data_IF_239495027414
#
_entry.id   IF_239495027414
#
_cell.length_a   1.000
_cell.length_b   1.000
_cell.length_c   1.000
_cell.angle_alpha   90.00
_cell.angle_beta   90.00
_cell.angle_gamma   90.00
#
_symmetry.space_group_name_H-M   'P 1'
#
loop_
_entity.id
_entity.type
_entity.pdbx_description
1 polymer ?
#
# COMPACT_ATOMS: atom_id res chain seq x y z
N UNK A 1 14.42 24.60 -48.05
CA UNK A 1 13.10 24.29 -48.31
C UNK A 1 12.67 22.95 -48.03
N UNK A 2 13.06 21.91 -46.96
CA UNK A 2 12.60 21.47 -46.40
C UNK A 2 12.27 20.84 -45.01
N UNK A 3 12.76 21.86 -44.19
CA UNK A 3 12.39 21.38 -42.44
C UNK A 3 10.70 21.63 -42.42
N UNK A 4 10.39 22.59 -43.16
CA UNK A 4 8.74 23.01 -42.89
C UNK A 4 7.91 22.43 -42.88
N UNK A 5 8.46 21.15 -44.13
CA UNK A 5 7.06 20.31 -44.49
C UNK A 5 7.38 19.10 -43.42
N UNK A 6 8.39 18.82 -42.95
CA UNK A 6 8.05 17.99 -42.44
C UNK A 6 7.41 18.13 -41.03
N UNK A 7 7.36 18.95 -40.31
CA UNK A 7 6.78 19.49 -39.35
C UNK A 7 5.13 19.13 -38.74
N UNK A 8 4.47 19.73 -39.97
CA UNK A 8 3.06 18.70 -40.11
C UNK A 8 2.74 17.57 -40.04
N UNK A 9 3.58 16.55 -40.29
CA UNK A 9 3.57 15.37 -40.77
C UNK A 9 3.92 14.72 -39.20
N UNK A 10 5.16 15.17 -38.81
CA UNK A 10 5.45 14.76 -37.45
C UNK A 10 4.47 15.04 -36.29
N UNK A 11 3.89 15.91 -36.68
CA UNK A 11 2.72 16.33 -35.66
C UNK A 11 1.31 15.45 -35.67
N UNK A 12 1.36 15.37 -36.76
CA UNK A 12 -0.06 14.15 -37.50
C UNK A 12 0.20 12.68 -36.90
N UNK A 13 1.27 12.31 -37.07
CA UNK A 13 1.95 10.92 -36.64
C UNK A 13 1.87 10.84 -35.15
N UNK A 14 2.56 12.05 -34.53
CA UNK A 14 2.22 12.61 -33.15
C UNK A 14 0.84 11.98 -32.64
N UNK A 15 -0.01 13.46 -32.83
CA UNK A 15 -1.36 13.18 -32.79
C UNK A 15 -2.37 12.00 -33.18
N UNK A 16 -1.68 11.45 -34.34
CA UNK A 16 -2.22 9.79 -34.11
C UNK A 16 -2.14 9.02 -33.37
N UNK A 17 -0.73 8.79 -32.84
CA UNK A 17 0.01 8.28 -32.18
C UNK A 17 -0.45 8.14 -30.85
N UNK A 18 -0.76 9.69 -30.14
CA UNK A 18 -1.59 9.95 -29.20
C UNK A 18 -3.03 9.24 -29.13
N UNK A 19 -3.70 9.82 -29.57
CA UNK A 19 -5.14 9.10 -30.09
C UNK A 19 -5.47 7.99 -30.27
N UNK A 20 -4.18 6.90 -30.90
CA UNK A 20 -4.44 5.53 -30.70
C UNK A 20 -4.32 5.10 -29.02
N UNK A 21 -3.13 5.96 -28.88
CA UNK A 21 -2.85 5.37 -27.43
C UNK A 21 -3.69 5.84 -26.09
N UNK A 22 -4.35 6.73 -26.71
CA UNK A 22 -5.70 6.92 -25.29
C UNK A 22 -6.66 6.59 -26.56
N UNK A 23 -7.31 5.98 -27.22
CA UNK A 23 -8.27 5.34 -27.22
C UNK A 23 -7.83 3.55 -27.12
N UNK A 24 -6.67 3.15 -27.49
CA UNK A 24 -6.19 1.79 -26.40
C UNK A 24 -6.20 1.90 -24.74
N UNK A 25 -6.55 3.21 -24.08
CA UNK A 25 -6.09 3.09 -22.56
C UNK A 25 -7.85 3.59 -22.37
N UNK A 26 -8.56 3.86 -23.21
CA UNK A 26 -10.32 4.45 -23.00
C UNK A 26 -10.82 2.83 -22.92
N UNK A 27 -10.45 1.75 -23.59
CA UNK A 27 -10.89 0.68 -24.14
C UNK A 27 -10.43 -0.52 -23.39
N UNK A 28 -9.07 0.29 -22.37
CA UNK A 28 -8.45 -0.67 -21.45
C UNK A 28 -9.40 -0.55 -20.20
N UNK A 29 -10.11 -1.29 -19.44
CA UNK A 29 -10.70 -1.52 -17.84
C UNK A 29 -9.60 -2.65 -17.45
N UNK A 30 -9.69 -1.86 -15.86
CA UNK A 30 -8.91 -2.35 -14.87
C UNK A 30 -9.31 -3.48 -14.53
N UNK A 31 -10.35 -4.26 -14.86
CA UNK A 31 -10.88 -5.40 -15.26
C UNK A 31 -9.83 -6.55 -15.49
N UNK A 32 -9.41 -6.24 -16.37
CA UNK A 32 -8.69 -7.40 -17.86
C UNK A 32 -7.37 -7.58 -16.83
N UNK A 33 -6.73 -6.53 -16.29
CA UNK A 33 -5.61 -6.86 -15.50
C UNK A 33 -5.57 -7.66 -13.99
N UNK A 34 -6.76 -7.82 -13.61
CA UNK A 34 -7.39 -9.03 -12.38
C UNK A 34 -8.01 -10.09 -13.08
N UNK A 35 -8.28 -10.21 -14.60
CA UNK A 35 -9.13 -11.25 -15.04
C UNK A 35 -8.74 -12.64 -14.86
N UNK A 36 -7.27 -12.99 -14.73
CA UNK A 36 -6.70 -14.50 -13.98
C UNK A 36 -6.62 -14.32 -12.70
N UNK A 37 -6.63 -13.28 -12.23
CA UNK A 37 -6.53 -13.69 -10.63
C UNK A 37 -7.67 -14.66 -10.32
N UNK A 38 -7.66 -15.19 -8.56
CA UNK A 38 -8.47 -15.59 -7.98
C UNK A 38 -9.54 -15.23 -7.72
N UNK A 39 -10.28 -15.77 -7.17
CA UNK A 39 -11.69 -15.04 -6.59
C UNK A 39 -11.27 -14.84 -4.93
N UNK A 40 -11.48 -14.23 -3.88
CA UNK A 40 -11.72 -13.96 -2.48
C UNK A 40 -12.74 -14.23 -2.25
N UNK A 41 -12.19 -14.97 -0.80
CA UNK A 41 -13.17 -15.59 0.04
C UNK A 41 -14.18 -14.61 0.79
N UNK A 42 -15.29 -14.98 1.46
CA UNK A 42 -15.44 -14.20 2.27
C UNK A 42 -15.25 -13.98 3.49
N UNK A 43 -14.18 -14.45 4.19
CA UNK A 43 -13.48 -14.46 5.69
C UNK A 43 -12.59 -13.37 5.32
N UNK A 44 -11.53 -13.92 4.01
CA UNK A 44 -11.01 -12.87 3.82
C UNK A 44 -11.13 -11.25 3.33
N UNK A 45 -12.21 -11.03 3.07
CA UNK A 45 -13.08 -10.14 2.23
C UNK A 45 -13.87 -8.98 3.30
N UNK A 46 -14.37 -9.86 4.12
CA UNK A 46 -15.48 -9.29 5.34
C UNK A 46 -15.06 -8.25 5.91
N UNK A 47 -13.58 -8.12 6.63
CA UNK A 47 -12.81 -7.23 7.26
C UNK A 47 -13.20 -5.68 6.27
N UNK A 48 -13.43 -5.20 5.15
CA UNK A 48 -13.12 -4.80 4.23
C UNK A 48 -14.63 -3.35 4.54
N UNK A 49 -15.50 -3.79 4.44
CA UNK A 49 -16.86 -2.52 4.42
C UNK A 49 -16.20 -2.76 5.91
N UNK A 50 -16.50 -2.99 6.99
CA UNK A 50 -16.64 -2.60 8.11
C UNK A 50 -15.41 -1.50 8.42
N UNK A 51 -13.81 -1.86 8.10
CA UNK A 51 -13.17 -1.15 7.96
C UNK A 51 -13.24 0.22 7.57
N UNK A 52 -14.16 0.72 5.88
CA UNK A 52 -14.45 1.77 5.00
C UNK A 52 -15.43 2.24 6.29
N UNK A 53 -15.99 1.78 6.80
CA UNK A 53 -16.57 2.23 7.20
C UNK A 53 -16.69 3.10 8.54
N UNK A 54 -15.08 2.51 9.23
CA UNK A 54 -14.52 3.22 10.44
C UNK A 54 -13.67 4.27 10.27
N UNK A 55 -12.92 3.73 8.36
CA UNK A 55 -12.45 5.34 8.38
C UNK A 55 -12.84 6.30 8.21
N UNK A 56 -14.40 6.01 7.79
CA UNK A 56 -15.15 7.59 7.43
C UNK A 56 -15.62 7.94 8.64
N UNK A 57 -15.72 7.41 9.65
CA UNK A 57 -15.86 8.33 10.93
C UNK A 57 -14.89 9.12 11.09
N UNK A 58 -13.92 9.03 10.79
CA UNK A 58 -12.40 9.94 11.28
C UNK A 58 -13.21 11.51 10.39
N UNK A 59 -13.88 11.30 9.35
CA UNK A 59 -14.06 12.34 8.61
C UNK A 59 -15.37 13.04 9.50
N UNK A 60 -15.75 12.76 9.90
CA UNK A 60 -17.03 13.29 11.33
C UNK A 60 -16.38 14.10 12.09
N UNK A 61 -16.84 15.05 12.39
CA UNK A 61 -16.62 16.14 13.50
C UNK A 61 -17.22 15.42 15.06
N UNK A 62 -18.42 14.95 15.27
CA UNK A 62 -19.07 14.20 16.22
C UNK A 62 -19.46 12.60 15.91
N UNK A 63 -18.47 11.58 16.27
CA UNK A 63 -18.90 10.26 15.81
C UNK A 63 -20.03 9.72 17.02
N UNK A 64 -20.82 10.84 17.57
CA UNK A 64 -22.31 10.06 19.09
C UNK A 64 -23.11 11.07 17.91
N UNK A 65 -22.98 12.11 17.04
CA UNK A 65 -24.09 12.75 15.92
C UNK A 65 -23.26 12.76 14.96
N UNK A 66 -23.13 11.63 14.09
CA UNK A 66 -22.65 11.35 12.91
C UNK A 66 -23.71 12.68 11.95
N UNK A 67 -23.03 13.18 11.01
CA UNK A 67 -23.70 14.25 10.07
C UNK A 67 -23.89 13.53 8.58
N UNK A 68 -22.80 12.18 8.28
CA UNK A 68 -22.31 11.98 6.99
C UNK A 68 -22.72 10.44 7.10
N UNK A 69 -22.81 10.01 7.98
CA UNK A 69 -23.35 8.32 8.26
C UNK A 69 -24.13 7.70 6.71
N UNK A 70 -23.25 6.82 6.39
CA UNK A 70 -24.06 5.88 5.05
C UNK A 70 -25.45 5.85 6.06
N UNK A 71 -26.44 5.39 4.80
CA UNK A 71 -27.59 5.00 5.15
C UNK A 71 -28.25 3.92 6.26
N UNK A 72 -27.03 2.92 7.00
CA UNK A 72 -27.30 2.00 7.75
C UNK A 72 -26.45 2.43 8.91
N UNK A 73 -25.63 3.91 9.04
CA UNK A 73 -24.64 4.42 9.92
C UNK A 73 -23.61 3.96 9.81
N UNK A 74 -22.28 4.50 10.59
CA UNK A 74 -20.94 3.36 10.83
C UNK A 74 -20.75 1.98 11.37
N UNK A 75 -21.95 1.91 11.73
CA UNK A 75 -21.87 0.25 12.55
C UNK A 75 -20.70 0.27 14.22
N UNK A 76 -20.50 1.21 14.72
CA UNK A 76 -19.52 1.74 15.35
C UNK A 76 -20.24 1.94 16.83
N UNK A 77 -19.22 1.64 17.79
CA UNK A 77 -20.10 1.76 19.35
C UNK A 77 -19.02 2.73 19.95
N UNK A 78 -19.51 4.03 19.62
CA UNK A 78 -18.68 5.55 20.25
C UNK A 78 -17.99 5.18 21.53
N UNK A 79 -18.70 4.34 22.41
CA UNK A 79 -17.86 4.37 23.46
C UNK A 79 -16.92 3.26 23.83
N UNK A 80 -16.64 3.07 22.34
CA UNK A 80 -15.20 1.98 22.24
C UNK A 80 -14.05 2.59 21.41
N UNK A 81 -14.55 3.92 21.10
CA UNK A 81 -13.38 4.47 21.05
C UNK A 81 -12.00 5.16 22.00
N UNK A 82 -11.60 5.03 22.03
CA UNK A 82 -9.90 4.86 22.78
C UNK A 82 -9.44 6.55 22.90
N UNK A 83 -9.17 7.03 21.28
CA UNK A 83 -8.66 8.46 20.66
C UNK A 83 -9.23 8.54 19.58
N UNK A 84 -9.26 9.97 19.27
CA UNK A 84 -9.45 10.69 17.83
C UNK A 84 -7.82 11.81 18.49
N UNK A 85 -7.36 11.44 16.77
CA UNK A 85 -6.37 13.01 16.69
C UNK A 85 -6.94 14.04 15.08
N UNK A 86 -7.06 15.34 15.66
CA UNK A 86 -7.70 16.11 14.62
C UNK A 86 -5.66 16.38 13.85
N UNK A 87 -6.25 17.37 12.29
CA UNK A 87 -5.24 18.07 12.43
C UNK A 87 -4.74 19.03 13.64
N UNK A 88 -5.27 19.42 14.72
CA UNK A 88 -5.11 20.70 15.81
C UNK A 88 -3.97 19.65 16.37
N UNK A 89 -4.36 18.10 16.79
CA UNK A 89 -3.72 17.43 17.79
C UNK A 89 -2.07 16.63 16.86
N UNK A 90 -2.52 16.30 15.33
CA UNK A 90 -1.50 16.07 14.78
C UNK A 90 -0.45 17.21 13.99
N UNK A 91 -0.65 18.21 14.10
CA UNK A 91 -0.10 19.75 14.02
C UNK A 91 0.47 19.61 12.10
N UNK A 92 0.07 18.97 11.58
CA UNK A 92 0.74 18.41 10.48
C UNK A 92 1.82 17.48 10.11
N UNK A 93 2.00 16.72 11.54
CA UNK A 93 3.18 15.54 11.74
C UNK A 93 2.52 13.99 11.24
N UNK A 94 1.14 13.96 10.76
CA UNK A 94 0.05 13.00 10.10
C UNK A 94 -0.84 13.15 10.04
N UNK A 95 -1.88 12.25 9.09
CA UNK A 95 -3.30 12.50 8.61
C UNK A 95 -4.24 12.61 10.00
N UNK A 96 -5.25 13.10 10.05
CA UNK A 96 -6.53 12.51 11.20
C UNK A 96 -6.36 11.29 11.76
N UNK A 97 -6.49 10.54 12.57
CA UNK A 97 -6.58 9.11 12.53
C UNK A 97 -7.67 9.13 14.59
N UNK A 98 -7.63 7.66 14.68
CA UNK A 98 -8.38 7.25 15.35
C UNK A 98 -7.46 5.85 15.87
N UNK A 99 -8.10 5.65 17.56
CA UNK A 99 -7.72 4.22 17.84
C UNK A 99 -9.05 3.39 18.18
N UNK A 100 -9.18 2.92 18.35
CA UNK A 100 -10.62 1.69 17.94
C UNK A 100 -10.77 0.74 18.99
N UNK A 101 -11.50 0.18 19.68
CA UNK A 101 -11.41 -0.92 19.58
C UNK A 101 -12.44 -1.86 19.58
N UNK A 102 -12.60 -2.72 18.72
CA UNK A 102 -13.81 -3.46 17.92
C UNK A 102 -13.97 -4.78 18.77
N UNK A 103 -14.43 -4.32 19.82
CA UNK A 103 -14.44 -6.09 20.97
C UNK A 103 -15.54 -7.02 20.23
N UNK A 104 -16.48 -6.77 18.89
CA UNK A 104 -17.13 -7.58 17.88
C UNK A 104 -16.20 -8.93 17.29
N UNK A 105 -15.01 -8.00 16.57
CA UNK A 105 -14.13 -8.43 16.05
C UNK A 105 -13.05 -8.65 16.69
N UNK A 106 -13.01 -8.70 17.84
CA UNK A 106 -11.43 -8.93 18.64
C UNK A 106 -10.71 -8.20 17.65
N UNK A 107 -10.62 -6.74 17.34
CA UNK A 107 -9.54 -6.04 16.52
C UNK A 107 -9.34 -5.12 17.47
N UNK A 108 -8.07 -4.51 17.58
CA UNK A 108 -7.99 -2.87 18.02
C UNK A 108 -7.03 -2.55 16.73
N UNK A 109 -8.13 -0.89 16.35
CA UNK A 109 -7.94 -0.64 15.18
C UNK A 109 -7.68 1.05 14.98
N UNK A 110 -6.39 1.29 14.69
CA UNK A 110 -6.14 2.42 14.11
C UNK A 110 -6.24 2.60 12.70
N UNK A 111 -6.78 3.89 12.79
CA UNK A 111 -8.08 4.28 11.16
C UNK A 111 -7.59 5.81 10.75
N UNK A 112 -6.68 5.76 9.62
CA UNK A 112 -6.19 6.87 8.99
C UNK A 112 -7.31 7.81 8.04
N UNK A 113 -7.17 8.92 8.48
CA UNK A 113 -7.86 9.38 7.15
C UNK A 113 -7.10 9.89 5.80
N UNK A 114 -8.11 9.58 4.41
CA UNK A 114 -7.40 10.59 3.00
C UNK A 114 -7.37 11.78 3.90
N UNK A 115 -6.35 12.38 2.13
CA UNK A 115 -6.33 13.95 2.28
C UNK A 115 -7.54 14.62 2.21
N UNK A 116 -7.36 16.07 2.50
CA UNK A 116 -7.52 16.93 2.98
C UNK A 116 -7.50 18.31 1.68
N UNK A 117 -8.56 18.21 0.95
CA UNK A 117 -7.91 19.26 0.02
C UNK A 117 -7.85 20.44 0.35
N UNK A 118 -8.32 20.92 1.44
CA UNK A 118 -8.11 22.30 2.33
C UNK A 118 -7.11 22.41 3.58
N UNK A 119 -6.21 21.21 3.37
CA UNK A 119 -4.82 20.77 4.16
C UNK A 119 -3.50 20.55 3.52
N UNK A 120 -2.78 21.76 3.59
CA UNK A 120 -1.87 22.38 3.37
C UNK A 120 -0.32 20.75 3.74
N UNK A 121 -0.77 20.45 4.88
CA UNK A 121 0.19 19.35 5.86
C UNK A 121 0.39 18.38 5.04
N UNK A 122 -1.56 17.94 4.14
CA UNK A 122 -1.72 16.02 3.58
C UNK A 122 -1.18 16.28 2.19
N UNK A 123 -0.55 17.72 1.23
CA UNK A 123 0.04 17.95 0.14
C UNK A 123 1.60 17.49 0.91
N UNK A 124 1.79 18.32 1.58
CA UNK A 124 3.39 18.15 2.28
C UNK A 124 3.70 16.70 2.16
N UNK A 125 2.96 16.05 3.18
CA UNK A 125 3.47 14.71 3.43
C UNK A 125 3.46 13.92 1.66
N UNK A 126 2.52 13.91 1.23
CA UNK A 126 2.22 13.20 0.20
C UNK A 126 3.53 13.76 -1.22
N UNK A 127 4.24 14.98 -1.10
CA UNK A 127 4.89 15.72 -2.00
C UNK A 127 6.33 15.76 -1.43
N UNK A 128 6.67 15.85 -0.12
CA UNK A 128 7.85 14.69 0.10
C UNK A 128 8.30 13.52 -0.31
N UNK A 129 8.32 13.20 -1.37
CA UNK A 129 9.36 12.10 -1.71
C UNK A 129 9.64 12.79 -2.99
N UNK A 130 10.99 12.01 -3.62
CA UNK A 130 11.55 12.12 -4.63
C UNK A 130 12.38 10.21 -4.97
N UNK A 131 12.17 9.95 -6.02
CA UNK A 131 12.78 9.06 -6.40
C UNK A 131 14.12 8.26 -6.25
N UNK A 132 14.00 7.42 -5.11
CA UNK A 132 15.06 6.81 -4.30
C UNK A 132 15.58 7.71 -3.29
N UNK A 133 14.74 8.32 -2.53
CA UNK A 133 15.17 9.19 -1.61
C UNK A 133 15.10 8.53 -0.43
N UNK A 134 14.08 7.66 0.02
CA UNK A 134 14.52 7.03 1.37
C UNK A 134 14.87 5.51 1.37
N UNK A 135 15.35 4.79 2.04
CA UNK A 135 15.70 3.16 1.77
C UNK A 135 15.10 2.81 3.44
N UNK A 136 14.49 2.12 3.67
CA UNK A 136 13.58 1.48 4.54
C UNK A 136 13.51 -0.24 4.88
N UNK A 137 13.95 -1.09 5.24
CA UNK A 137 14.19 -2.83 5.48
C UNK A 137 14.46 -3.09 3.77
N UNK A 138 15.34 -2.81 3.39
CA UNK A 138 16.42 -3.31 2.28
C UNK A 138 15.53 -3.03 1.23
N UNK A 139 14.58 -2.05 0.97
CA UNK A 139 14.14 -1.56 -0.14
C UNK A 139 13.80 -0.23 0.09
N UNK A 140 12.77 0.60 -1.03
CA UNK A 140 12.87 1.97 -0.95
C UNK A 140 11.22 2.00 -0.35
N UNK A 141 10.80 3.56 0.14
CA UNK A 141 10.12 3.88 0.44
C UNK A 141 9.25 5.13 0.00
N UNK A 142 7.74 5.52 0.25
CA UNK A 142 7.92 7.22 -0.06
C UNK A 142 8.44 8.02 1.32
N UNK A 143 8.84 8.46 1.22
CA UNK A 143 9.66 9.49 2.79
C UNK A 143 8.87 9.98 3.41
N UNK A 144 7.80 11.01 2.92
CA UNK A 144 6.71 11.38 3.69
C UNK A 144 5.89 11.01 4.47
N UNK A 145 5.26 9.80 4.02
CA UNK A 145 4.37 8.92 4.09
C UNK A 145 4.78 8.01 5.70
N UNK A 146 6.34 7.33 5.20
CA UNK A 146 7.60 6.97 6.29
C UNK A 146 7.57 8.00 7.43
N UNK A 147 7.76 9.32 7.65
CA UNK A 147 8.01 9.96 8.02
C UNK A 147 6.38 10.38 9.03
N UNK A 148 5.48 10.38 8.89
CA UNK A 148 3.92 10.56 9.00
C UNK A 148 3.87 9.03 9.92
N UNK A 149 3.83 8.15 9.24
CA UNK A 149 4.03 6.74 10.34
C UNK A 149 4.61 6.56 10.98
N UNK A 150 6.43 6.86 11.00
CA UNK A 150 7.14 6.91 12.49
C UNK A 150 6.38 8.02 13.39
N UNK A 151 5.67 9.33 13.20
CA UNK A 151 5.59 10.00 14.34
C UNK A 151 3.75 9.71 14.38
N UNK A 152 2.81 8.70 14.03
CA UNK A 152 1.93 8.18 14.55
C UNK A 152 2.53 7.36 15.93
N UNK A 153 3.52 6.29 15.30
CA UNK A 153 3.92 5.44 15.87
C UNK A 153 4.41 5.74 17.07
N UNK A 154 5.18 7.29 17.05
CA UNK A 154 5.94 7.73 18.40
C UNK A 154 5.20 8.47 19.43
N UNK A 155 3.80 8.63 18.42
CA UNK A 155 2.56 9.40 19.56
C UNK A 155 2.08 8.41 20.08
N UNK A 156 1.27 7.15 19.41
CA UNK A 156 0.66 6.69 20.09
C UNK A 156 1.29 5.36 20.34
N UNK A 157 2.55 5.03 20.70
CA UNK A 157 3.17 3.67 21.38
C UNK A 157 3.05 2.91 22.19
N UNK A 158 2.99 3.85 23.50
CA UNK A 158 2.37 3.37 25.00
C UNK A 158 0.52 2.68 24.72
N UNK A 159 0.15 3.76 24.37
CA UNK A 159 -1.66 3.25 24.18
C UNK A 159 -1.80 1.90 23.26
N UNK A 160 -1.27 2.01 22.04
CA UNK A 160 -0.86 0.66 21.41
C UNK A 160 -0.40 -0.58 22.21
N UNK A 161 0.54 -0.22 22.81
CA UNK A 161 1.45 -1.21 24.14
C UNK A 161 0.29 -1.43 24.98
N UNK A 162 -0.31 -0.71 25.49
CA UNK A 162 -1.18 -0.93 26.86
C UNK A 162 -2.30 -1.85 25.97
N UNK A 163 -2.98 -1.45 24.75
CA UNK A 163 -4.26 -2.17 24.50
C UNK A 163 -3.61 -3.57 23.90
N UNK A 164 -2.66 -3.96 23.61
CA UNK A 164 -2.02 -4.82 22.82
C UNK A 164 -1.69 -6.11 24.12
N UNK A 165 -1.31 -5.76 25.03
CA UNK A 165 -1.14 -6.32 26.66
C UNK A 165 -2.32 -6.20 27.09
N UNK A 166 -2.91 -5.52 26.92
CA UNK A 166 -4.37 -5.83 27.57
C UNK A 166 -5.43 -6.74 27.24
N UNK A 167 -5.20 -6.36 25.89
CA UNK A 167 -6.27 -7.88 24.72
C UNK A 167 -5.34 -8.52 23.88
N UNK A 168 -4.39 -9.35 24.57
CA UNK A 168 -3.49 -10.53 24.35
C UNK A 168 -4.38 -11.51 23.23
N UNK A 169 -5.58 -11.73 22.84
CA UNK A 169 -5.95 -12.39 22.00
C UNK A 169 -6.88 -11.20 20.55
N UNK A 170 -6.56 -10.20 20.33
CA UNK A 170 -6.78 -9.11 19.61
C UNK A 170 -5.65 -9.09 18.41
N UNK A 171 -6.38 -9.21 17.49
CA UNK A 171 -5.34 -8.32 16.53
C UNK A 171 -4.88 -6.99 16.60
N UNK A 172 -3.99 -6.44 15.97
CA UNK A 172 -3.65 -5.53 15.83
C UNK A 172 -3.77 -4.84 14.39
N UNK A 173 -4.59 -3.85 13.58
CA UNK A 173 -4.73 -3.79 12.13
C UNK A 173 -5.26 -2.27 12.17
N UNK A 174 -3.79 -1.90 11.21
CA UNK A 174 -3.56 -0.73 11.00
C UNK A 174 -4.53 -0.57 9.23
N UNK A 175 -5.24 0.52 9.48
CA UNK A 175 -6.29 0.83 7.91
C UNK A 175 -6.32 2.39 7.24
N UNK A 176 -6.26 2.79 6.56
CA UNK A 176 -6.54 4.04 5.87
C UNK A 176 -7.33 4.25 4.46
N UNK A 177 -7.27 5.32 4.46
CA UNK A 177 -7.95 5.23 2.89
C UNK A 177 -6.53 6.32 2.03
N UNK A 178 -6.44 6.50 0.86
CA UNK A 178 -5.72 7.35 0.16
C UNK A 178 -4.40 7.75 0.92
N UNK A 179 -4.10 8.90 0.64
CA UNK A 179 -2.89 9.13 2.01
C UNK A 179 -2.85 8.62 2.96
N UNK A 180 -3.68 8.07 3.70
CA UNK A 180 -4.10 7.37 5.25
C UNK A 180 -3.56 5.90 4.89
N UNK A 181 -3.86 5.72 3.31
CA UNK A 181 -3.66 3.97 3.93
C UNK A 181 -2.56 3.83 3.53
N UNK A 182 -1.11 4.63 2.78
CA UNK A 182 0.09 4.64 2.70
C UNK A 182 0.57 4.63 3.78
N UNK A 183 0.39 6.23 4.67
CA UNK A 183 0.53 5.78 6.11
C UNK A 183 0.58 4.26 6.90
N UNK A 184 -0.72 3.58 6.67
CA UNK A 184 -1.06 2.81 7.07
C UNK A 184 -0.20 1.63 7.19
N UNK A 185 0.24 1.32 5.51
CA UNK A 185 0.92 0.00 5.08
C UNK A 185 2.72 0.49 5.93
N UNK A 186 2.81 1.69 5.63
CA UNK A 186 4.40 2.09 5.96
C UNK A 186 4.59 1.77 7.62
N UNK A 187 3.21 2.10 8.38
CA UNK A 187 3.27 2.21 10.11
C UNK A 187 3.10 0.33 10.61
N UNK A 188 2.55 -0.32 9.22
CA UNK A 188 2.60 -1.74 10.00
C UNK A 188 4.08 -2.19 9.46
N UNK A 189 4.97 -1.89 8.87
CA UNK A 189 5.71 -2.66 8.29
C UNK A 189 7.31 -1.88 9.67
N UNK A 190 6.93 -0.38 10.19
CA UNK A 190 7.80 0.12 11.23
C UNK A 190 7.36 -0.64 12.34
N UNK A 191 5.89 -1.43 12.71
CA UNK A 191 5.66 -1.73 14.09
C UNK A 191 6.03 -3.47 13.85
N UNK A 192 5.51 -3.91 12.92
CA UNK A 192 6.81 -4.99 12.68
C UNK A 192 8.26 -5.45 12.74
N UNK A 193 8.63 -4.27 12.78
CA UNK A 193 10.03 -4.46 12.31
C UNK A 193 10.82 -3.59 14.08
N UNK A 194 9.91 -3.12 15.23
CA UNK A 194 9.94 -2.92 16.41
C UNK A 194 9.09 -3.58 17.25
N UNK A 195 8.36 -4.81 16.76
CA UNK A 195 7.72 -5.24 17.86
C UNK A 195 7.83 -5.34 19.15
N UNK A 196 9.30 -5.10 19.86
CA UNK A 196 9.72 -4.82 21.24
C UNK A 196 9.29 -3.70 21.60
N UNK A 197 8.83 -2.48 20.94
CA UNK A 197 7.93 -1.24 21.22
C UNK A 197 6.89 -1.72 21.99
N UNK A 198 6.04 -2.91 21.27
CA UNK A 198 4.78 -2.68 21.26
C UNK A 198 4.53 -4.38 22.08
N UNK A 199 5.15 -4.44 23.31
CA UNK A 199 4.71 -5.74 23.90
C UNK A 199 4.99 -6.98 23.18
N UNK A 200 5.96 -7.15 22.28
CA UNK A 200 6.46 -8.18 21.62
C UNK A 200 5.40 -9.01 20.85
N UNK A 201 4.53 -8.23 20.39
CA UNK A 201 2.95 -8.39 19.47
C UNK A 201 3.53 -9.73 18.37
N UNK A 202 2.72 -10.10 18.71
CA UNK A 202 3.09 -12.02 17.27
C UNK A 202 2.97 -10.86 15.89
N UNK A 203 4.12 -10.87 15.10
CA UNK A 203 3.69 -10.65 13.23
C UNK A 203 2.34 -10.85 13.19
N UNK A 204 1.77 -12.36 12.98
CA UNK A 204 0.71 -12.86 12.37
C UNK A 204 -0.91 -12.21 13.57
N UNK A 205 -0.63 -11.14 14.44
CA UNK A 205 -2.04 -10.50 14.85
C UNK A 205 -1.59 -9.05 14.20
N UNK A 206 -0.83 -8.59 13.46
CA UNK A 206 -0.34 -7.38 13.11
C UNK A 206 -1.24 -7.39 11.35
N UNK A 207 -1.93 -6.83 11.25
CA UNK A 207 -2.74 -6.57 9.65
C UNK A 207 -3.00 -5.03 9.05
N UNK A 208 -2.58 -5.03 7.93
CA UNK A 208 -3.07 -3.99 7.57
C UNK A 208 -4.12 -3.99 6.12
N UNK A 209 -5.17 -2.88 6.47
CA UNK A 209 -5.80 -2.92 4.92
C UNK A 209 -5.76 -1.53 4.49
N UNK A 210 -5.65 -1.35 3.56
CA UNK A 210 -4.81 -0.33 2.53
C UNK A 210 -5.80 -0.02 1.48
N UNK A 211 -6.85 0.67 1.91
CA UNK A 211 -7.59 1.42 0.85
C UNK A 211 -7.87 2.20 -0.04
N UNK A 212 -7.62 1.77 -1.39
CA UNK A 212 -7.39 2.84 -2.33
C UNK A 212 -5.92 3.59 -2.47
N UNK A 213 -4.99 2.23 -2.14
CA UNK A 213 -3.78 3.08 -1.60
C UNK A 213 -2.41 3.86 -2.98
N UNK A 214 -1.96 4.93 -2.36
CA UNK A 214 -0.70 5.18 -3.05
C UNK A 214 0.50 4.50 -3.17
N UNK A 215 1.07 4.43 -4.05
CA UNK A 215 2.38 3.55 -4.33
C UNK A 215 3.00 4.27 -3.34
N UNK A 216 3.70 3.31 -2.50
CA UNK A 216 4.73 3.74 -1.12
C UNK A 216 6.09 2.99 -0.55
N UNK A 217 5.75 1.74 -1.50
CA UNK A 217 6.84 0.71 -1.15
C UNK A 217 7.29 0.08 -2.53
N UNK A 218 9.01 -0.14 -2.57
CA UNK A 218 9.09 -0.88 -3.33
C UNK A 218 9.10 -2.15 -3.39
N UNK A 219 9.04 -3.17 -5.06
CA UNK A 219 8.22 -4.37 -5.09
C UNK A 219 8.87 -5.44 -4.48
N UNK A 220 9.87 -5.26 -3.43
CA UNK A 220 10.34 -6.51 -2.78
C UNK A 220 9.82 -6.60 -1.31
N UNK A 221 9.37 -4.87 -1.08
CA UNK A 221 8.72 -4.75 0.34
C UNK A 221 7.24 -5.53 0.03
N UNK A 222 6.87 -4.85 -1.16
CA UNK A 222 5.35 -5.22 -1.76
C UNK A 222 4.47 -6.39 -1.14
N UNK A 223 5.95 -7.56 -2.10
CA UNK A 223 5.85 -8.90 -2.27
C UNK A 223 6.43 -9.55 -0.41
N UNK A 224 6.98 -9.01 0.21
CA UNK A 224 7.97 -9.68 1.76
C UNK A 224 6.56 -9.18 2.21
N UNK A 225 5.57 -8.12 2.38
CA UNK A 225 4.82 -8.04 3.13
C UNK A 225 3.22 -7.90 3.19
N UNK A 226 3.29 -8.78 2.02
CA UNK A 226 1.83 -9.73 1.22
C UNK A 226 0.72 -10.46 2.20
N UNK A 227 1.91 -10.84 3.42
CA UNK A 227 1.45 -11.75 4.63
C UNK A 227 0.63 -11.30 5.02
N UNK A 228 0.58 -9.83 5.59
CA UNK A 228 -0.25 -8.74 6.25
C UNK A 228 -0.60 -7.48 5.90
N UNK A 229 0.11 -6.94 4.66
CA UNK A 229 -0.68 -6.07 4.22
C UNK A 229 -1.59 -6.47 2.83
N UNK A 230 -2.94 -5.99 3.13
CA UNK A 230 -3.51 -6.03 2.18
C UNK A 230 -4.28 -4.90 1.53
N UNK A 231 -4.10 -4.59 -0.05
CA UNK A 231 -4.78 -2.99 -0.54
C UNK A 231 -6.27 -3.73 -1.30
N UNK A 232 -6.88 -3.05 -1.26
CA UNK A 232 -8.36 -2.92 -1.44
C UNK A 232 -8.43 -1.61 -2.79
N UNK A 233 -8.80 -2.20 -4.20
CA UNK A 233 -8.36 -1.31 -5.13
C UNK A 233 -9.91 -1.43 -5.90
N UNK A 234 -10.95 -0.16 -5.78
CA UNK A 234 -12.17 -0.38 -6.89
C UNK A 234 -12.12 0.09 -8.21
N UNK A 235 -12.38 -1.33 -9.48
CA UNK A 235 -12.28 -1.09 -10.96
C UNK A 235 -11.02 -0.03 -11.04
N UNK A 236 -11.61 1.14 -11.84
CA UNK A 236 -10.33 1.66 -12.60
C UNK A 236 -9.83 2.77 -11.54
N UNK A 237 -9.54 2.85 -10.30
CA UNK A 237 -8.82 3.75 -9.27
C UNK A 237 -7.28 4.15 -9.79
N UNK A 238 -7.16 5.45 -10.09
CA UNK A 238 -6.11 5.93 -10.13
C UNK A 238 -4.78 6.01 -9.68
N UNK A 239 -5.13 6.26 -8.25
CA UNK A 239 -3.85 5.91 -7.32
C UNK A 239 -2.84 4.82 -7.59
N UNK A 240 -3.07 3.72 -7.04
CA UNK A 240 -2.46 2.50 -7.31
C UNK A 240 -1.34 2.44 -8.33
N UNK A 241 -2.35 3.16 -9.83
CA UNK A 241 -1.26 2.85 -11.06
C UNK A 241 -0.86 3.96 -10.63
N UNK A 242 -0.70 5.56 -10.80
CA UNK A 242 -0.03 6.56 -11.14
C UNK A 242 1.14 6.78 -10.34
N UNK A 243 2.46 7.18 -11.11
CA UNK A 243 3.47 7.25 -10.76
C UNK A 243 4.10 8.70 -10.71
N UNK A 244 2.97 9.68 -11.31
CA UNK A 244 2.62 10.99 -11.45
C UNK A 244 2.48 11.62 -9.94
N UNK A 245 3.38 12.24 -9.38
CA UNK A 245 2.92 13.30 -8.00
C UNK A 245 1.73 14.09 -8.74
N UNK A 246 0.51 13.69 -7.48
CA UNK A 246 -0.99 13.93 -7.35
C UNK A 246 -1.00 15.84 -7.72
N UNK A 247 0.06 16.17 -6.97
CA UNK A 247 0.01 17.79 -7.43
C UNK A 247 0.16 18.11 -9.15
N UNK A 248 0.93 17.14 -9.96
CA UNK A 248 0.07 17.32 -11.04
C UNK A 248 -0.83 16.84 -11.76
N UNK A 249 -1.89 16.01 -11.25
CA UNK A 249 -2.79 15.34 -11.18
C UNK A 249 -4.07 16.31 -10.41
N UNK A 250 -3.18 17.46 -9.93
CA UNK A 250 -4.70 17.90 -9.34
C UNK A 250 -4.35 19.62 -10.05
N UNK A 251 -3.12 19.91 -10.07
CA UNK A 251 -2.83 21.17 -10.89
C UNK A 251 -3.22 20.97 -12.14
N UNK A 252 -3.23 19.81 -12.81
CA UNK A 252 -3.25 19.94 -14.49
C UNK A 252 -5.32 19.26 -14.62
N UNK A 253 -6.08 19.55 -13.38
CA UNK A 253 -7.49 19.39 -13.97
C UNK A 253 -8.12 20.34 -15.08
N UNK A 254 -7.14 22.14 -14.68
CA UNK A 254 -7.63 22.97 -15.80
C UNK A 254 -6.75 22.76 -17.10
N UNK A 255 -5.84 21.53 -17.13
CA UNK A 255 -5.24 21.41 -19.01
C UNK A 255 -4.89 19.97 -18.97
N UNK A 256 -6.20 19.33 -18.89
CA UNK A 256 -6.05 17.71 -18.46
C UNK A 256 -5.28 17.08 -20.39
N UNK A 257 -6.23 17.58 -21.11
CA UNK A 257 -5.57 16.62 -22.05
C UNK A 257 -3.85 16.64 -22.35
N UNK A 258 -3.95 17.70 -22.69
CA UNK A 258 -2.19 17.80 -23.10
C UNK A 258 -1.33 16.98 -22.43
N UNK A 259 -1.12 17.51 -20.49
CA UNK A 259 -0.37 17.09 -19.75
C UNK A 259 -0.25 15.53 -19.51
N UNK A 260 -1.17 15.18 -19.18
CA UNK A 260 -1.50 14.25 -18.61
C UNK A 260 -1.25 13.13 -19.99
N UNK A 261 -0.69 13.53 -21.37
CA UNK A 261 -0.55 12.49 -22.49
C UNK A 261 0.38 12.70 -22.86
N UNK A 262 1.37 13.39 -22.44
CA UNK A 262 2.91 13.35 -22.81
C UNK A 262 3.38 12.50 -21.68
N UNK A 263 3.12 12.90 -20.21
CA UNK A 263 3.89 12.01 -18.79
C UNK A 263 3.08 10.59 -18.94
N UNK A 264 1.97 10.23 -18.93
CA UNK A 264 1.02 9.02 -19.03
C UNK A 264 1.72 8.25 -19.87
N UNK A 265 1.88 9.19 -21.45
CA UNK A 265 2.12 8.17 -22.12
C UNK A 265 4.22 7.82 -22.10
N UNK A 266 4.91 9.24 -21.34
CA UNK A 266 6.34 8.48 -21.15
C UNK A 266 6.24 7.14 -20.06
N UNK A 267 5.35 7.41 -18.81
CA UNK A 267 5.19 5.77 -18.15
C UNK A 267 4.90 4.78 -18.71
N UNK A 268 4.09 4.88 -19.86
CA UNK A 268 2.90 3.80 -20.69
C UNK A 268 4.56 3.50 -21.56
N UNK A 269 5.14 3.96 -22.03
CA UNK A 269 6.71 3.11 -22.94
C UNK A 269 7.28 2.64 -22.28
N UNK A 270 7.63 2.67 -20.73
CA UNK A 270 8.86 1.78 -20.07
C UNK A 270 8.50 0.90 -20.15
N UNK A 271 9.41 -0.25 -20.70
CA UNK A 271 9.50 -1.40 -20.72
C UNK A 271 9.31 -2.29 -18.95
N UNK A 272 8.21 -3.26 -18.93
CA UNK A 272 8.00 -3.91 -17.88
C UNK A 272 9.27 -4.73 -17.34
N UNK A 273 9.79 -5.13 -18.20
CA UNK A 273 11.40 -5.57 -17.71
C UNK A 273 12.46 -4.23 -16.86
N UNK A 274 12.02 -2.98 -16.90
CA UNK A 274 12.88 -2.14 -16.78
C UNK A 274 12.43 -1.35 -15.43
N UNK A 275 11.00 -1.54 -15.75
CA UNK A 275 10.29 -1.42 -14.11
C UNK A 275 10.68 -2.20 -13.26
N UNK A 276 10.23 -3.54 -13.41
CA UNK A 276 10.75 -4.80 -12.70
C UNK A 276 12.42 -4.53 -11.78
N UNK A 277 13.16 -3.85 -12.58
CA UNK A 277 14.64 -3.88 -12.55
C UNK A 277 14.83 -2.30 -11.80
N UNK A 278 14.06 -1.21 -11.35
CA UNK A 278 13.99 0.13 -11.23
C UNK A 278 13.81 -0.72 -9.29
N UNK A 279 14.89 -0.33 -8.98
CA UNK A 279 14.53 -0.50 -7.28
C UNK A 279 13.93 0.73 -6.40
N UNK A 280 13.73 1.26 -6.91
CA UNK A 280 13.54 2.91 -6.63
C UNK A 280 12.40 3.18 -6.97
N UNK A 281 11.36 2.23 -7.61
CA UNK A 281 10.25 2.63 -8.29
C UNK A 281 8.85 2.18 -7.31
N UNK A 282 7.81 2.50 -6.98
CA UNK A 282 7.19 2.47 -5.62
C UNK A 282 5.95 2.11 -6.60
N UNK A 283 5.17 0.82 -5.51
CA UNK A 283 4.40 0.05 -6.23
C UNK A 283 3.03 -0.08 -4.59
N UNK A 284 1.90 -0.41 -5.20
CA UNK A 284 0.87 -0.36 -4.30
C UNK A 284 1.21 -2.03 -3.36
N UNK A 285 1.18 -1.68 -2.04
CA UNK A 285 1.86 -2.58 -1.24
C UNK A 285 0.79 -3.76 -0.64
N UNK A 286 1.83 -4.97 -0.72
CA UNK A 286 0.99 -6.19 -0.33
C UNK A 286 0.52 -6.54 -1.19
N UNK A 287 -1.00 -7.80 -0.61
CA UNK A 287 -1.60 -8.91 -2.07
C UNK A 287 -2.82 -7.81 -2.10
N UNK A 288 -3.12 -7.76 -3.27
CA UNK A 288 -4.30 -7.04 -3.87
C UNK A 288 -5.37 -7.41 -3.96
N UNK A 289 -6.41 -7.03 -3.36
CA UNK A 289 -8.06 -6.85 -3.46
C UNK A 289 -9.08 -6.25 -4.52
N UNK A 290 -8.82 -6.69 -6.19
CA UNK A 290 -9.86 -5.68 -6.72
C UNK A 290 -11.05 -5.78 -6.70
N UNK A 291 -11.86 -4.92 -6.34
CA UNK A 291 -13.23 -4.46 -6.86
C UNK A 291 -14.58 -4.78 -7.98
N UNK A 292 -14.19 -5.45 -9.42
CA UNK A 292 -14.72 -5.46 -10.13
C UNK A 292 -15.98 -5.45 -10.76
N UNK A 293 -16.88 -4.44 -10.58
CA UNK A 293 -18.23 -3.96 -10.77
C UNK A 293 -18.43 -3.26 -12.00
N UNK A 294 -17.70 -3.07 -13.00
CA UNK A 294 -17.75 -3.18 -14.72
C UNK A 294 -16.93 -3.55 -15.56
N UNK A 295 -17.31 -4.13 -16.86
CA UNK A 295 -16.86 -4.66 -17.74
C UNK A 295 -16.79 -3.50 -19.16
N UNK A 296 -15.92 -3.68 -19.76
CA UNK A 296 -16.07 -3.26 -21.28
C UNK A 296 -17.04 -3.14 -22.25
N UNK A 297 -17.61 -2.51 -22.73
CA UNK A 297 -18.64 -2.52 -23.73
C UNK A 297 -19.92 -2.75 -23.27
N UNK A 298 -20.08 -2.94 -22.11
CA UNK A 298 -21.64 -3.08 -21.13
C UNK A 298 -21.98 -1.72 -20.92
N UNK A 299 -23.13 -1.47 -20.81
CA UNK A 299 -23.78 -0.03 -20.00
C UNK A 299 -24.24 -0.65 -18.42
N UNK A 300 -24.12 -0.34 -17.83
CA UNK A 300 -24.23 -0.66 -16.45
C UNK A 300 -23.49 -0.93 -15.24
N UNK A 301 -23.59 -1.00 -14.52
CA UNK A 301 -22.72 -1.75 -13.12
C UNK A 301 -23.60 -3.28 -12.86
N UNK A 302 -22.58 -4.08 -12.68
CA UNK A 302 -22.86 -5.68 -12.74
C UNK A 302 -23.05 -6.18 -11.07
N UNK A 303 -23.48 -6.85 -10.59
CA UNK A 303 -22.67 -7.65 -9.34
C UNK A 303 -21.48 -7.43 -9.16
N UNK A 304 -20.99 -6.80 -7.77
CA UNK A 304 -19.16 -6.91 -8.15
C UNK A 304 -18.34 -7.92 -8.01
N UNK A 305 -17.60 -8.90 -8.34
CA UNK A 305 -16.67 -9.62 -8.17
C UNK A 305 -15.45 -9.28 -7.38
N UNK A 306 -14.80 -9.79 -6.55
CA UNK A 306 -13.93 -9.32 -6.06
C UNK A 306 -12.78 -10.27 -6.13
N UNK A 307 -11.53 -9.86 -6.61
CA UNK A 307 -10.40 -10.32 -7.03
C UNK A 307 -9.58 -10.32 -6.47
N UNK A 308 -8.40 -11.14 -6.05
CA UNK A 308 -7.03 -11.44 -5.25
C UNK A 308 -6.23 -12.09 -6.16
N UNK A 309 -5.01 -11.55 -5.78
CA UNK A 309 -3.43 -11.92 -5.66
C UNK A 309 -2.24 -11.35 -5.26
N UNK A 310 -1.50 -12.27 -5.24
CA UNK A 310 0.16 -10.99 -4.60
C UNK A 310 0.73 -11.08 -6.04
N UNK A 311 0.48 -10.02 -6.87
CA UNK A 311 0.97 -9.95 -8.53
C UNK A 311 2.72 -9.49 -8.32
N UNK A 312 3.63 -10.27 -9.54
CA UNK A 312 4.74 -9.69 -9.39
C UNK A 312 5.18 -9.04 -10.25
N UNK A 313 5.13 -9.70 -11.54
CA UNK A 313 4.52 -9.36 -12.94
C UNK A 313 3.13 -9.06 -13.32
N UNK A 314 2.89 -7.63 -13.66
CA UNK A 314 1.37 -7.61 -14.37
C UNK A 314 0.72 -7.60 -13.20
N UNK A 315 1.18 -6.07 -12.17
CA UNK A 315 1.18 -6.07 -10.96
C UNK A 315 -0.26 -4.25 -10.76
N UNK A 316 -0.89 -4.72 -11.53
CA UNK A 316 -1.94 -3.51 -11.94
C UNK A 316 -1.49 -2.12 -11.85
N UNK A 317 -0.84 -2.14 -12.82
CA UNK A 317 0.06 -1.13 -13.03
C UNK A 317 -0.30 -0.21 -14.22
N UNK A 318 -1.03 -0.65 -14.95
CA UNK A 318 -1.22 -0.21 -16.65
C UNK A 318 -2.23 1.25 -16.08
N UNK A 319 -1.99 2.35 -16.27
CA UNK A 319 -2.98 3.59 -16.00
C UNK A 319 -4.09 2.92 -17.42
N UNK A 320 -5.69 3.58 -16.39
CA UNK A 320 -6.33 3.27 -16.73
C UNK A 320 -7.12 4.91 -17.24
N UNK A 321 -7.79 5.13 -18.30
CA UNK A 321 -8.34 6.80 -18.51
C UNK A 321 -10.03 6.27 -18.13
N UNK A 322 -10.73 6.76 -17.28
CA UNK A 322 -12.34 6.33 -16.75
C UNK A 322 -12.51 7.64 -15.83
N UNK A 323 -13.49 8.31 -17.12
CA UNK A 323 -14.33 9.31 -15.85
C UNK A 323 -15.14 9.03 -14.59
N UNK A 324 -14.97 7.98 -14.38
CA UNK A 324 -15.35 7.24 -12.86
C UNK A 324 -14.06 6.92 -12.29
N UNK A 325 -12.53 7.55 -12.26
CA UNK A 325 -12.17 7.29 -11.37
C UNK A 325 -12.11 7.90 -10.30
N UNK A 326 -11.65 8.76 -9.99
CA UNK A 326 -12.71 9.96 -8.68
C UNK A 326 -13.49 9.10 -7.78
N UNK A 327 -14.71 8.69 -8.70
CA UNK A 327 -15.67 8.19 -7.97
C UNK A 327 -14.86 6.46 -7.27
N UNK A 328 -14.49 5.83 -8.47
CA UNK A 328 -14.07 4.34 -7.64
C UNK A 328 -12.52 4.79 -6.95
N UNK A 329 -12.15 5.97 -6.49
CA UNK A 329 -11.24 6.02 -5.31
C UNK A 329 -11.96 6.91 -4.20
N UNK A 330 -13.03 7.31 -4.21
CA UNK A 330 -13.62 7.91 -3.22
C UNK A 330 -13.98 6.63 -2.10
N UNK A 331 -13.69 6.46 -0.89
CA UNK A 331 -14.35 5.81 0.49
C UNK A 331 -15.72 5.31 0.12
N UNK A 332 -16.50 6.34 0.28
CA UNK A 332 -18.05 5.95 0.07
C UNK A 332 -18.20 4.87 -1.05
N UNK A 333 -18.06 4.91 -2.10
CA UNK A 333 -18.12 4.07 -3.14
C UNK A 333 -17.58 2.56 -2.92
N UNK A 334 -16.30 2.55 -2.31
CA UNK A 334 -15.53 1.32 -2.29
C UNK A 334 -15.96 0.80 -1.09
N UNK A 335 -16.48 1.27 0.22
CA UNK A 335 -17.25 0.61 1.14
C UNK A 335 -18.70 0.20 0.20
N UNK A 336 -19.48 0.85 -0.43
CA UNK A 336 -20.83 0.94 -0.76
C UNK A 336 -20.87 -0.92 -1.86
N UNK A 337 -19.97 -0.14 -2.56
CA UNK A 337 -19.00 -2.16 -2.99
C UNK A 337 -18.93 -2.75 -2.22
N UNK A 338 -18.02 -3.35 -1.53
CA UNK A 338 -17.68 -4.09 -0.55
C UNK A 338 -18.52 -4.91 0.15
N UNK A 339 -19.38 -3.89 0.59
CA UNK A 339 -20.33 -4.16 1.03
C UNK A 339 -21.17 -5.41 0.12
N UNK A 340 -21.75 -4.64 -0.91
CA UNK A 340 -22.70 -5.31 -1.84
C UNK A 340 -21.71 -6.72 -2.47
N UNK A 341 -20.63 -6.64 -2.37
CA UNK A 341 -19.89 -7.85 -2.80
C UNK A 341 -19.89 -8.71 -1.79
N UNK A 342 -19.58 -8.24 -0.44
CA UNK A 342 -19.56 -9.47 0.59
C UNK A 342 -20.75 -9.80 0.68
N UNK A 343 -22.21 -9.28 0.83
CA UNK A 343 -23.35 -9.88 0.55
C UNK A 343 -23.49 -10.96 -0.55
N UNK A 344 -22.93 -10.53 -1.37
CA UNK A 344 -23.06 -11.48 -2.72
C UNK A 344 -22.58 -12.64 -2.42
N UNK A 345 -21.25 -12.75 -1.72
CA UNK A 345 -20.14 -13.59 -1.23
C UNK A 345 -20.81 -14.78 -0.39
N UNK A 346 -21.52 -13.75 0.31
CA UNK A 346 -22.18 -14.70 1.63
C UNK A 346 -23.23 -15.69 1.37
N UNK A 347 -24.03 -14.89 0.55
CA UNK A 347 -25.66 -15.29 0.01
C UNK A 347 -25.40 -16.68 -1.23
N UNK A 348 -24.25 -16.47 -1.84
CA UNK A 348 -23.28 -18.02 -2.79
C UNK A 348 -23.13 -19.12 -1.75
N UNK A 349 -22.95 -18.48 -0.32
CA UNK A 349 -22.19 -19.83 0.51
C UNK A 349 -23.41 -20.48 1.43
N UNK A 350 -24.17 -19.55 1.66
CA UNK A 350 -25.46 -19.81 2.22
C UNK A 350 -26.40 -20.91 1.31
N UNK A 351 -26.64 -20.49 0.01
CA UNK A 351 -27.02 -21.34 -1.42
C UNK A 351 -26.39 -22.95 -1.29
N UNK A 352 -25.16 -22.48 -1.41
CA UNK A 352 -24.33 -24.30 -1.90
C UNK A 352 -24.46 -24.95 0.05
N UNK A 353 -25.13 -24.38 0.78
CA UNK A 353 -24.98 -25.01 2.30
C UNK A 353 -24.33 -26.00 2.76
N UNK A 354 -22.80 -24.99 2.70
CA UNK A 354 -21.72 -25.86 3.09
C UNK A 354 -21.25 -25.62 4.60
N UNK A 355 -21.60 -26.74 5.36
CA UNK A 355 -21.59 -27.14 6.79
C UNK A 355 -20.55 -26.43 7.61
N UNK A 356 -20.38 -26.31 8.70
CA UNK A 356 -19.68 -25.35 9.62
C UNK A 356 -18.35 -25.99 9.73
N UNK A 357 -18.12 -27.17 9.74
CA UNK A 357 -17.22 -28.09 9.68
C UNK A 357 -16.61 -27.49 8.62
N UNK A 358 -17.20 -27.98 7.37
CA UNK A 358 -16.43 -27.59 6.35
C UNK A 358 -16.00 -26.32 5.30
N UNK A 359 -16.57 -25.22 6.45
CA UNK A 359 -16.16 -23.63 5.96
C UNK A 359 -14.68 -24.17 6.87
N UNK A 360 -14.56 -24.20 8.34
CA UNK A 360 -13.31 -24.53 9.48
C UNK A 360 -12.68 -25.00 7.67
N UNK A 361 -12.53 -26.31 7.93
CA UNK A 361 -11.46 -27.17 6.81
C UNK A 361 -10.95 -26.22 5.52
N UNK A 362 -12.33 -25.37 4.89
CA UNK A 362 -11.94 -24.45 3.75
C UNK A 362 -11.34 -23.30 4.40
N UNK A 363 -11.51 -22.94 5.26
CA UNK A 363 -10.42 -21.69 6.17
C UNK A 363 -9.01 -22.26 6.42
N UNK A 364 -8.64 -23.67 6.34
CA UNK A 364 -7.37 -24.08 7.21
C UNK A 364 -6.66 -24.09 5.54
N UNK A 365 -7.47 -24.82 4.26
CA UNK A 365 -7.21 -24.66 3.09
C UNK A 365 -7.18 -23.41 2.71
N UNK A 366 -7.70 -22.18 2.78
CA UNK A 366 -7.65 -21.45 2.49
C UNK A 366 -6.03 -20.24 2.75
N UNK A 367 -6.20 -20.71 3.99
CA UNK A 367 -4.46 -20.05 4.77
C UNK A 367 -3.70 -21.05 3.95
N UNK A 368 -3.33 -21.92 4.02
CA UNK A 368 -2.09 -22.69 2.96
C UNK A 368 -1.90 -22.53 1.86
N UNK A 369 -3.43 -22.25 0.63
CA UNK A 369 -3.07 -21.49 -0.43
C UNK A 369 -2.73 -20.48 -0.23
N UNK A 370 -3.01 -19.68 0.57
CA UNK A 370 -2.48 -17.95 0.61
C UNK A 370 -1.10 -17.99 1.27
N UNK A 371 -0.53 -19.06 1.94
CA UNK A 371 1.26 -19.10 2.14
C UNK A 371 1.35 -19.72 0.62
N UNK A 372 1.16 -20.85 -0.16
CA UNK A 372 1.26 -21.38 -1.01
C UNK A 372 1.74 -19.94 -2.42
N UNK A 373 0.41 -19.42 -2.11
CA UNK A 373 0.69 -17.64 -3.29
C UNK A 373 1.77 -17.30 -2.54
N UNK A 374 1.95 -16.68 -1.48
CA UNK A 374 2.48 -15.62 -1.16
C UNK A 374 4.20 -16.14 -1.44
N UNK A 375 4.45 -17.61 -1.10
CA UNK A 375 5.99 -18.20 -1.31
C UNK A 375 5.60 -18.42 -3.13
N UNK A 376 5.16 -18.57 -3.78
CA UNK A 376 5.40 -18.32 -4.99
C UNK A 376 5.68 -17.01 -5.76
N UNK A 377 4.58 -15.52 -4.83
CA UNK A 377 4.82 -14.62 -5.64
C UNK A 377 6.53 -14.27 -5.28
N UNK A 378 7.21 -14.37 -3.80
CA UNK A 378 8.20 -14.21 -3.15
C UNK A 378 9.90 -15.32 -4.21
N UNK A 379 9.03 -16.65 -4.82
CA UNK A 379 10.16 -17.30 -5.82
C UNK A 379 10.04 -16.65 -7.14
N UNK A 380 8.62 -16.34 -7.31
CA UNK A 380 8.50 -15.09 -9.11
C UNK A 380 9.40 -13.72 -8.59
N UNK A 381 9.53 -12.84 -7.59
CA UNK A 381 10.13 -12.05 -7.40
C UNK A 381 11.61 -12.36 -7.60
N UNK A 382 11.92 -13.66 -7.02
CA UNK A 382 13.21 -13.89 -7.11
C UNK A 382 13.94 -14.32 -8.83
N UNK A 383 12.99 -14.97 -9.38
CA UNK A 383 13.12 -15.44 -10.50
C UNK A 383 13.24 -14.26 -11.69
N UNK A 384 12.45 -13.11 -11.55
CA UNK A 384 12.58 -12.07 -12.03
C UNK A 384 13.53 -11.12 -12.22
N UNK A 385 14.52 -11.63 -10.89
CA UNK A 385 16.16 -10.48 -10.38
C UNK A 385 15.57 -9.49 -9.66
N UNK A 386 14.00 -9.08 -9.37
CA UNK A 386 13.82 -7.89 -8.98
C UNK A 386 14.74 -7.97 -7.36
N UNK A 387 15.84 -6.72 -7.19
CA UNK A 387 16.32 -6.10 -6.99
C UNK A 387 15.82 -6.04 -5.19
N UNK A 388 17.20 -6.89 -4.63
CA UNK A 388 16.93 -7.13 -3.29
C UNK A 388 15.33 -7.97 -2.89
N UNK A 389 15.62 -9.03 -3.95
CA UNK A 389 14.54 -10.25 -3.49
C UNK A 389 15.00 -10.97 -2.59
N UNK A 390 14.99 -11.36 -1.43
CA UNK A 390 15.89 -12.59 -0.85
C UNK A 390 15.16 -13.72 -0.69
N UNK A 391 15.56 -15.21 -0.56
CA UNK A 391 14.91 -16.20 -0.60
C UNK A 391 14.36 -16.36 0.86
N UNK A 392 12.77 -16.82 1.13
CA UNK A 392 12.68 -16.52 2.62
C UNK A 392 13.45 -17.88 3.06
N UNK A 393 14.14 -17.19 4.29
CA UNK A 393 15.03 -17.79 4.83
C UNK A 393 14.41 -19.39 5.41
N UNK A 394 14.60 -20.43 4.92
CA UNK A 394 14.36 -22.01 5.31
C UNK A 394 13.97 -22.15 6.39
N UNK A 395 14.51 -21.21 8.19
CA UNK A 395 13.99 -21.38 9.19
C UNK A 395 13.18 -20.17 10.02
N UNK A 396 12.21 -19.86 10.11
CA UNK A 396 11.20 -19.09 10.60
C UNK A 396 12.60 -18.17 11.79
N UNK A 397 11.94 -17.30 11.12
CA UNK A 397 12.99 -15.93 12.33
C UNK A 397 13.22 -16.04 13.86
N UNK A 398 14.49 -16.92 13.97
CA UNK A 398 15.05 -17.36 15.09
C UNK A 398 16.68 -16.63 14.84
N UNK A 399 16.64 -15.62 15.38
CA UNK A 399 17.82 -15.00 15.52
C UNK A 399 17.89 -14.44 16.67
N UNK A 400 17.81 -14.98 17.82
CA UNK A 400 18.38 -14.54 19.43
C UNK A 400 20.20 -15.20 18.90
N UNK A 401 21.04 -13.52 18.94
CA UNK A 401 22.35 -13.72 19.67
C UNK A 401 22.87 -12.14 18.36
N UNK A 402 23.06 -11.13 19.20
CA UNK A 402 24.06 -10.37 19.81
C UNK A 402 24.40 -9.38 18.61
N UNK A 403 24.23 -7.91 19.12
CA UNK A 403 24.32 -6.93 18.12
C UNK A 403 23.83 -5.89 18.73
N UNK A 404 24.49 -5.47 20.01
CA UNK A 404 24.09 -4.05 20.19
C UNK A 404 24.79 -2.91 19.56
N UNK A 405 23.97 -1.66 19.17
CA UNK A 405 24.59 -0.88 18.56
C UNK A 405 24.04 -0.04 19.09
N UNK A 406 24.79 0.49 20.18
CA UNK A 406 24.40 1.66 21.25
C UNK A 406 24.66 2.97 20.56
N UNK A 407 23.78 4.11 20.40
CA UNK A 407 24.00 5.27 20.28
C UNK A 407 25.12 5.70 21.47
N UNK A 408 25.97 6.49 20.86
CA UNK A 408 26.83 7.67 21.33
C UNK A 408 27.00 8.74 20.40
N UNK A 409 27.11 9.62 20.88
CA UNK A 409 28.08 10.98 20.32
C UNK A 409 28.76 10.53 20.80
N UNK A 410 30.14 11.16 19.86
CA UNK A 410 31.40 11.70 20.62
C UNK A 410 32.39 12.01 19.54
N UNK A 411 32.80 13.49 19.20
CA UNK A 411 33.28 14.24 18.82
C UNK A 411 34.91 13.87 19.59
N UNK A 412 36.03 13.78 19.08
CA UNK A 412 37.40 14.38 18.93
C UNK A 412 38.31 13.81 17.89
N UNK A 413 39.10 14.73 17.38
CA UNK A 413 40.59 14.24 16.54
C UNK A 413 41.58 13.33 17.00
N UNK A 414 42.51 12.41 16.57
CA UNK A 414 43.88 12.84 16.55
C UNK A 414 44.34 11.83 14.99
N UNK A 415 45.05 12.13 14.23
CA UNK A 415 46.50 12.16 14.77
C UNK A 415 47.66 11.57 13.90
N UNK A 416 47.64 12.19 12.58
CA UNK A 416 49.07 10.96 11.70
C UNK A 416 50.38 11.11 12.74
N UNK A 417 51.16 10.25 12.80
CA UNK A 417 52.19 9.81 13.06
C UNK A 417 52.50 8.31 11.89
N UNK A 418 53.51 8.49 11.40
CA UNK A 418 54.13 7.40 10.43
C UNK A 418 55.19 7.32 11.37
N UNK A 419 55.62 6.39 11.66
CA UNK A 419 57.59 5.97 12.11
C UNK A 419 57.36 4.10 12.14
N UNK A 420 58.93 4.02 11.02
CA UNK A 420 58.91 2.82 10.06
C UNK A 420 59.32 1.51 10.98
N UNK A 421 59.21 0.30 10.43
CA UNK A 421 59.99 -0.92 10.69
C UNK A 421 61.63 -1.03 10.23
N UNK A 422 62.48 -1.65 10.84
CA UNK A 422 63.30 -2.35 9.89
C UNK A 422 63.55 -3.33 9.94
N UNK A 423 64.35 -3.62 8.64
CA UNK A 423 64.62 -4.98 7.49
C UNK A 423 66.52 -4.87 7.58
N UNK A 424 66.51 -6.40 7.96
CA UNK A 424 68.34 -6.92 7.76
C UNK A 424 68.05 -8.08 8.14
N UNK A 425 68.61 -9.26 7.45
CA UNK A 425 69.96 -9.31 6.62
C UNK A 425 69.97 -10.11 5.58
N UNK A 426 70.42 -10.45 4.63
CA UNK A 426 71.03 -11.14 3.99
C UNK A 426 72.43 -10.93 3.25
N UNK A 427 73.39 -11.24 3.82
CA UNK A 427 74.47 -11.09 3.39
C UNK A 427 74.95 -12.30 1.90
N UNK A 428 75.78 -11.72 1.48
CA UNK A 428 76.91 -13.02 0.56
C UNK A 428 77.17 -11.53 -0.45
N UNK A 429 78.75 -11.34 -0.43
CA UNK A 429 79.94 -10.21 -1.01
C UNK A 429 80.57 -11.88 -2.21
N UNK A 430 81.14 -10.72 -3.41
CA UNK A 430 82.68 -11.01 -4.02
C UNK A 430 82.73 -9.90 -4.87
N UNK A 431 84.29 -9.51 -4.46
CA UNK A 431 84.83 -8.79 -5.84
C UNK A 431 84.36 -7.12 -5.58
#
# INVERSE_FOLDING_TARGET
MSIICGLPILECVYCLGCARWGYKRCLHTAGHESENWGTATVEEFAPVPRLCRLILSVYEDDIRNPVWAPPEGYGINPDWLILRKTYKDTRGGAPPYIIYVDHDNVDIVLAIRGLNLAKESDYACLLDNKLGQRKFDGGYVHNGLLKAAGWVLEAECDVLKELVEKYPNYTLTFTGHSLGSGVAALLTIVVVQNRDRLGNIDRHRVRCYAIAPARCMSLNLAVRYADIINSVVLQDDFLPRTATPLEDIFKSLFCLPCILCLRCMRDTCIPEERMLKDPRRLYAPGRLYHIVERKPFRLGRFPPVVRTAVPVDGRFEHIVLSCNATSDHAIIWIEKEAERALKLMSEKDKFMEIPAKQKMERQETLAREHTQEHRAALQRAITLAVPHAFAPSPYGTFGDGEGSSSFASGNKNSGLSMKDKPRERGKVGMN
#
